data_IF_758076851632
#
_entry.id   IF_758076851632
#
_cell.length_a   1.000
_cell.length_b   1.000
_cell.length_c   1.000
_cell.angle_alpha   90.00
_cell.angle_beta   90.00
_cell.angle_gamma   90.00
#
_symmetry.space_group_name_H-M   'P 1'
#
loop_
_entity.id
_entity.type
_entity.pdbx_description
1 polymer ?
#
# COMPACT_ATOMS: atom_id res chain seq x y z
N UNK A 1 -6.13 -6.09 -13.89
CA UNK A 1 -5.59 -7.08 -12.95
C UNK A 1 -4.92 -7.15 -11.53
N UNK A 2 -4.53 -6.14 -10.91
CA UNK A 2 -4.32 -5.66 -9.99
C UNK A 2 -5.29 -5.73 -9.26
N UNK A 3 -6.54 -4.53 -9.50
CA UNK A 3 -7.42 -4.42 -8.25
C UNK A 3 -8.49 -5.64 -8.17
N UNK A 4 -8.50 -6.54 -9.04
CA UNK A 4 -9.25 -8.16 -8.92
C UNK A 4 -8.55 -8.98 -8.00
N UNK A 5 -6.90 -8.99 -8.00
CA UNK A 5 -5.90 -9.62 -6.87
C UNK A 5 -6.51 -8.99 -5.61
N UNK A 6 -6.29 -7.74 -5.10
CA UNK A 6 -6.51 -6.99 -4.35
C UNK A 6 -7.90 -7.28 -3.86
N UNK A 7 -8.72 -7.07 -3.97
CA UNK A 7 -10.03 -7.80 -3.84
C UNK A 7 -10.28 -9.32 -3.08
N UNK A 8 -9.81 -9.81 -4.33
CA UNK A 8 -9.53 -11.55 -3.26
C UNK A 8 -8.88 -11.85 -2.25
N UNK A 9 -7.50 -10.84 -2.48
CA UNK A 9 -6.95 -11.00 -0.95
C UNK A 9 -7.88 -10.14 0.84
N UNK A 10 -8.05 -9.10 -0.18
CA UNK A 10 -9.29 -8.41 0.75
C UNK A 10 -10.37 -9.22 1.36
N UNK A 11 -11.07 -10.30 0.31
CA UNK A 11 -11.87 -10.91 1.10
C UNK A 11 -11.21 -12.12 1.94
N UNK A 12 -10.55 -12.88 1.85
CA UNK A 12 -9.40 -13.75 2.38
C UNK A 12 -9.17 -13.54 3.66
N UNK A 13 -8.55 -11.97 3.92
CA UNK A 13 -8.56 -11.13 5.19
C UNK A 13 -9.61 -11.67 6.18
N UNK A 14 -11.16 -10.61 5.36
CA UNK A 14 -12.30 -10.76 6.16
C UNK A 14 -12.88 -12.36 6.08
N UNK A 15 -12.84 -13.21 5.46
CA UNK A 15 -13.55 -14.16 5.75
C UNK A 15 -12.64 -15.13 7.06
N UNK A 16 -11.62 -14.67 7.24
CA UNK A 16 -10.36 -15.81 8.53
C UNK A 16 -11.76 -15.36 9.82
N UNK A 17 -12.33 -17.03 10.56
CA UNK A 17 -12.81 -16.84 11.38
C UNK A 17 -11.91 -18.32 12.04
N UNK A 18 -10.96 -17.73 13.48
CA UNK A 18 -10.42 -18.63 14.29
C UNK A 18 -11.26 -19.65 14.94
N UNK A 19 -11.48 -20.62 15.41
CA UNK A 19 -11.99 -21.61 16.05
C UNK A 19 -12.13 -20.94 17.57
N UNK A 20 -11.31 -20.34 18.51
CA UNK A 20 -11.27 -19.85 20.08
C UNK A 20 -9.79 -18.67 19.67
N UNK A 21 -9.93 -18.16 20.99
CA UNK A 21 -8.80 -16.95 21.55
C UNK A 21 -7.51 -17.57 21.21
N UNK A 22 -7.54 -18.44 21.51
CA UNK A 22 -6.17 -19.40 21.42
C UNK A 22 -6.17 -20.51 20.24
N UNK A 23 -6.14 -19.73 19.48
CA UNK A 23 -6.00 -20.39 17.67
C UNK A 23 -4.81 -19.74 16.76
N UNK A 24 -4.15 -19.69 17.13
CA UNK A 24 -2.45 -19.37 17.33
C UNK A 24 -2.19 -19.14 15.47
N UNK A 25 -2.25 -20.34 15.08
CA UNK A 25 -2.00 -20.84 13.80
C UNK A 25 -3.12 -19.77 13.08
N UNK A 26 -4.20 -19.68 13.03
CA UNK A 26 -4.95 -19.19 12.25
C UNK A 26 -4.74 -17.19 12.43
N UNK A 27 -4.65 -17.20 13.70
CA UNK A 27 -3.84 -15.44 13.75
C UNK A 27 -2.53 -15.47 13.32
N UNK A 28 -2.22 -16.40 13.44
CA UNK A 28 -0.60 -16.35 12.43
C UNK A 28 -0.72 -15.87 10.91
N UNK A 29 -1.61 -16.78 10.40
CA UNK A 29 -2.05 -16.68 9.25
C UNK A 29 -3.11 -15.44 8.87
N UNK A 30 -3.87 -14.94 9.92
CA UNK A 30 -4.20 -13.46 9.19
C UNK A 30 -3.50 -12.11 9.48
N UNK A 31 -2.61 -12.71 9.82
CA UNK A 31 -1.65 -11.45 10.22
C UNK A 31 -0.79 -11.60 8.82
N UNK A 32 -0.07 -12.63 8.52
CA UNK A 32 0.37 -12.86 6.96
C UNK A 32 -0.44 -12.27 5.94
N UNK A 33 -2.17 -12.55 5.88
CA UNK A 33 -3.11 -12.00 4.58
C UNK A 33 -2.78 -10.50 5.16
N UNK A 34 -2.94 -10.15 6.38
CA UNK A 34 -2.99 -8.56 6.03
C UNK A 34 -1.79 -8.02 5.77
N UNK A 35 -0.30 -8.74 5.73
CA UNK A 35 0.88 -8.09 5.66
C UNK A 35 0.53 -8.13 3.72
N UNK A 36 0.41 -9.22 3.72
CA UNK A 36 0.51 -9.51 2.11
C UNK A 36 -0.71 -8.53 1.32
N UNK A 37 -1.71 -8.46 2.03
CA UNK A 37 -2.85 -7.14 1.62
C UNK A 37 -2.33 -5.74 1.44
N UNK A 38 -1.54 -5.28 2.28
CA UNK A 38 -0.83 -4.33 2.58
C UNK A 38 0.55 -3.80 1.30
N UNK A 39 1.09 -5.23 1.71
CA UNK A 39 1.86 -5.20 -0.11
C UNK A 39 1.34 -4.95 -1.23
N UNK A 40 0.30 -5.42 -1.51
CA UNK A 40 -0.67 -5.21 -2.38
C UNK A 40 -0.90 -4.13 -3.19
N UNK A 41 -1.46 -3.75 -1.98
CA UNK A 41 -2.04 -2.24 -1.60
C UNK A 41 -1.11 -1.22 -1.86
N UNK A 42 -0.13 -0.98 -1.71
CA UNK A 42 1.03 0.28 -1.42
C UNK A 42 1.75 0.06 -2.80
N UNK A 43 1.96 -1.59 -3.65
CA UNK A 43 2.35 -1.47 -4.89
C UNK A 43 1.90 -0.50 -6.23
N UNK A 44 2.91 -0.19 -6.96
CA UNK A 44 2.55 0.61 -8.10
C UNK A 44 2.37 -0.20 -9.37
N UNK A 45 1.84 -1.71 -8.83
CA UNK A 45 1.42 -3.07 -9.95
C UNK A 45 3.25 -3.32 -10.55
N UNK A 46 4.10 -2.93 -9.90
CA UNK A 46 5.48 -3.38 -10.15
C UNK A 46 5.24 -4.96 -9.50
N UNK A 47 5.61 -6.06 -9.79
CA UNK A 47 5.75 -7.49 -9.78
C UNK A 47 7.06 -7.77 -9.01
N UNK A 48 7.98 -6.94 -8.74
CA UNK A 48 9.00 -7.15 -8.22
C UNK A 48 8.86 -6.83 -6.43
N UNK A 49 9.07 -7.92 -5.79
CA UNK A 49 9.55 -7.76 -4.30
C UNK A 49 10.98 -7.31 -3.46
N UNK A 50 10.87 -6.14 -3.70
CA UNK A 50 11.55 -4.85 -2.98
C UNK A 50 11.76 -5.69 -1.65
N UNK A 51 12.90 -6.24 -0.56
CA UNK A 51 12.97 -6.39 0.49
C UNK A 51 12.83 -5.32 1.67
N UNK A 52 13.91 -3.87 1.22
CA UNK A 52 13.85 -2.86 1.76
C UNK A 52 11.50 -2.30 1.83
N UNK A 53 11.19 -2.40 0.83
CA UNK A 53 9.98 -2.29 0.88
C UNK A 53 9.01 -3.40 1.73
N UNK A 54 9.08 -4.36 1.83
CA UNK A 54 8.42 -5.95 2.42
C UNK A 54 8.77 -4.68 4.28
N UNK A 55 10.26 -4.63 4.40
CA UNK A 55 10.73 -3.95 5.66
C UNK A 55 10.10 -3.05 6.22
N UNK A 56 9.83 -2.26 5.77
CA UNK A 56 9.11 -0.81 5.54
C UNK A 56 7.68 -1.00 6.13
N UNK A 57 7.06 -2.08 5.18
CA UNK A 57 5.83 -2.09 5.59
C UNK A 57 5.58 -2.83 6.85
N UNK A 58 6.57 -3.80 7.37
CA UNK A 58 6.38 -4.54 8.30
C UNK A 58 6.29 -4.14 9.62
N UNK A 59 7.48 -3.04 9.43
CA UNK A 59 7.63 -2.02 10.70
C UNK A 59 6.66 -0.93 10.76
N UNK A 60 5.81 -0.71 9.97
CA UNK A 60 4.35 0.53 9.71
C UNK A 60 3.56 -0.30 10.05
N UNK A 61 3.04 -1.88 9.93
CA UNK A 61 2.31 -2.55 10.21
C UNK A 61 2.26 -2.71 11.86
N UNK A 62 3.79 -3.43 12.22
CA UNK A 62 3.54 -3.66 14.00
C UNK A 62 3.24 -2.26 14.33
N UNK A 63 3.69 -1.24 13.87
CA UNK A 63 3.50 0.15 14.80
C UNK A 63 2.03 0.78 14.87
N UNK A 64 1.42 0.51 14.14
CA UNK A 64 -0.24 0.91 14.07
C UNK A 64 -1.06 -0.52 14.66
N UNK A 65 -0.80 -1.79 13.95
CA UNK A 65 -1.32 -3.32 14.62
C UNK A 65 -0.99 -4.10 14.89
N UNK A 66 -0.13 -3.66 16.17
CA UNK A 66 0.90 -5.51 16.67
C UNK A 66 -0.13 -6.12 17.04
N UNK A 67 0.83 -7.26 16.65
CA UNK A 67 0.64 -8.98 16.90
C UNK A 67 -1.14 -9.29 17.95
N UNK A 68 -0.87 -8.44 18.85
CA UNK A 68 -1.79 -8.66 19.65
C UNK A 68 -3.55 -8.29 19.57
N UNK A 69 -3.58 -7.54 18.72
CA UNK A 69 -4.57 -6.35 18.09
C UNK A 69 -5.72 -7.92 17.50
N UNK A 70 -4.64 -8.77 16.74
CA UNK A 70 -5.68 -9.98 15.79
C UNK A 70 -6.79 -10.27 16.60
N UNK A 71 -6.47 -10.53 17.80
CA UNK A 71 -7.53 -11.29 18.67
C UNK A 71 -8.81 -10.38 19.05
N UNK A 72 -8.74 -8.75 18.67
CA UNK A 72 -9.84 -7.91 18.80
C UNK A 72 -10.24 -7.92 17.57
N UNK A 73 -9.72 -8.02 16.12
CA UNK A 73 -10.28 -7.74 14.91
C UNK A 73 -10.90 -8.96 14.40
N UNK A 74 -10.64 -10.46 14.98
CA UNK A 74 -11.57 -11.38 14.31
C UNK A 74 -12.68 -11.32 14.46
N UNK A 75 -12.74 -10.63 15.64
CA UNK A 75 -14.43 -11.08 16.38
C UNK A 75 -15.20 -9.46 15.87
N UNK A 76 -14.64 -8.88 15.19
CA UNK A 76 -15.19 -7.36 14.65
C UNK A 76 -15.97 -8.23 13.23
N UNK A 77 -17.71 -7.25 13.30
CA UNK A 77 -18.20 -7.51 11.85
C UNK A 77 -17.79 -7.16 10.56
N UNK A 78 -18.27 -8.37 9.65
CA UNK A 78 -17.42 -8.12 8.30
C UNK A 78 -17.15 -6.30 7.78
N UNK A 79 -18.26 -5.36 7.74
CA UNK A 79 -17.74 -4.20 7.44
C UNK A 79 -17.03 -3.63 8.56
N UNK A 80 -17.03 -3.59 10.03
CA UNK A 80 -16.24 -3.05 10.42
C UNK A 80 -14.34 -3.34 10.13
N UNK A 81 -14.53 -4.71 10.48
CA UNK A 81 -12.97 -5.50 9.54
C UNK A 81 -12.59 -4.66 8.45
N UNK A 82 -13.53 -4.63 7.63
CA UNK A 82 -13.41 -4.26 6.06
C UNK A 82 -13.23 -2.49 6.01
N UNK A 83 -13.14 -1.42 7.25
CA UNK A 83 -13.26 0.00 7.42
C UNK A 83 -11.43 -0.24 8.14
N UNK A 84 -11.86 -1.38 9.08
CA UNK A 84 -10.44 -1.16 9.98
C UNK A 84 -8.82 -1.36 9.28
N UNK A 85 -9.39 -2.59 7.75
CA UNK A 85 -8.32 -2.98 7.06
C UNK A 85 -7.92 -1.77 6.09
N UNK A 86 -8.79 -0.90 5.47
CA UNK A 86 -9.21 0.00 4.65
C UNK A 86 -8.03 1.35 5.04
N UNK A 87 -8.36 1.66 7.27
CA UNK A 87 -8.12 2.62 7.76
C UNK A 87 -6.45 2.13 7.81
N UNK A 88 -5.84 1.16 8.00
CA UNK A 88 -4.83 0.57 8.27
C UNK A 88 -3.84 0.56 7.10
N UNK A 89 -4.23 0.47 6.03
CA UNK A 89 -3.61 0.93 4.86
C UNK A 89 -3.28 2.12 4.54
N UNK A 90 -3.72 2.99 4.61
CA UNK A 90 -3.79 4.63 4.98
C UNK A 90 -3.07 5.08 5.65
N UNK A 91 -2.96 4.70 7.08
CA UNK A 91 -1.78 4.75 8.03
C UNK A 91 -0.69 4.31 7.70
N UNK A 92 -0.47 3.09 7.45
CA UNK A 92 0.71 2.58 6.74
C UNK A 92 1.54 3.51 5.44
N UNK A 93 0.67 3.65 4.67
CA UNK A 93 0.92 4.87 3.63
C UNK A 93 1.41 6.12 4.21
N UNK A 94 0.96 6.64 5.12
CA UNK A 94 0.95 7.78 5.87
C UNK A 94 2.26 7.62 6.57
N UNK A 95 3.00 6.76 7.48
CA UNK A 95 3.91 5.94 7.91
C UNK A 95 5.25 6.11 6.99
N UNK A 96 4.99 5.66 6.04
CA UNK A 96 5.80 5.65 4.85
C UNK A 96 6.14 6.48 3.87
N UNK A 97 5.32 7.51 3.76
CA UNK A 97 4.84 8.51 3.05
C UNK A 97 6.10 9.44 4.13
N UNK A 98 5.88 9.84 5.56
CA UNK A 98 6.57 10.69 6.61
C UNK A 98 7.79 10.01 6.42
N UNK A 99 7.98 8.54 6.75
CA UNK A 99 9.64 8.45 6.71
C UNK A 99 10.24 8.59 5.28
N UNK A 100 9.99 8.47 4.39
CA UNK A 100 10.00 9.37 3.04
C UNK A 100 10.97 10.42 3.44
N UNK A 101 9.80 11.67 3.58
CA UNK A 101 10.01 13.03 3.64
C UNK A 101 11.16 13.19 4.90
N UNK A 102 11.22 12.44 6.17
CA UNK A 102 12.99 12.62 7.11
C UNK A 102 13.79 12.07 6.42
N UNK A 103 13.74 10.76 5.37
CA UNK A 103 14.85 10.24 4.90
C UNK A 103 16.01 9.27 5.59
N UNK A 104 14.24 8.66 6.10
CA UNK A 104 14.27 7.22 7.01
C UNK A 104 13.92 6.03 6.15
N UNK A 105 13.45 6.33 4.85
CA UNK A 105 12.66 5.18 4.44
C UNK A 105 11.93 5.50 3.16
N UNK A 106 10.98 4.74 2.79
CA UNK A 106 10.11 5.43 1.45
C UNK A 106 10.69 4.98 -0.14
N UNK A 107 11.34 3.66 0.27
CA UNK A 107 11.65 2.68 -0.78
C UNK A 107 10.72 2.27 -1.73
N UNK A 108 11.07 2.23 -3.02
CA UNK A 108 9.38 2.10 -4.16
C UNK A 108 8.45 2.90 -3.89
N UNK A 109 8.82 3.89 -3.36
CA UNK A 109 7.54 5.18 -3.24
C UNK A 109 7.90 5.91 -4.66
N UNK A 110 7.25 6.26 -5.18
CA UNK A 110 6.90 7.32 -6.51
C UNK A 110 7.60 8.47 -6.24
N UNK A 111 7.92 9.22 -6.55
CA UNK A 111 8.41 10.70 -6.06
C UNK A 111 7.63 11.43 -7.55
N UNK A 112 6.12 11.73 -6.46
CA UNK A 112 4.79 12.10 -8.23
C UNK A 112 5.25 13.51 -8.48
N UNK A 113 5.65 14.23 -7.58
CA UNK A 113 5.99 16.00 -7.46
C UNK A 113 7.33 16.05 -8.68
N UNK A 114 8.16 14.78 -8.82
CA UNK A 114 9.35 14.86 -9.94
C UNK A 114 8.91 13.99 -10.93
N UNK A 115 7.76 13.54 -11.14
CA UNK A 115 7.38 12.58 -12.34
C UNK A 115 6.55 13.53 -13.09
N UNK A 116 5.20 13.82 -12.24
CA UNK A 116 4.50 15.53 -12.83
C UNK A 116 5.55 16.44 -13.63
N UNK A 117 6.36 16.91 -12.61
CA UNK A 117 7.02 18.11 -13.29
C UNK A 117 8.52 17.30 -14.54
N UNK A 118 8.58 16.33 -14.37
CA UNK A 118 9.11 15.55 -16.12
C UNK A 118 8.37 15.77 -16.83
N UNK A 119 7.08 15.45 -17.05
CA UNK A 119 6.19 15.56 -17.95
C UNK A 119 5.60 16.99 -18.18
N UNK A 120 5.62 17.75 -17.07
CA UNK A 120 4.70 19.44 -17.75
C UNK A 120 6.25 19.33 -18.60
N UNK A 121 7.35 19.50 -18.07
CA UNK A 121 8.56 20.00 -18.79
C UNK A 121 8.73 19.43 -20.47
N UNK A 122 8.27 17.88 -20.86
CA UNK A 122 8.30 17.59 -21.82
C UNK A 122 7.00 18.04 -22.54
N UNK A 123 5.70 18.12 -22.16
CA UNK A 123 4.63 18.90 -22.55
C UNK A 123 5.22 20.16 -23.30
N UNK A 124 5.95 21.22 -22.16
CA UNK A 124 6.51 22.13 -22.90
C UNK A 124 7.61 22.28 -23.81
N UNK A 125 8.39 21.36 -23.93
CA UNK A 125 9.07 21.68 -25.07
C UNK A 125 8.28 21.04 -26.13
N UNK A 126 7.39 20.22 -26.21
CA UNK A 126 6.45 19.48 -27.20
C UNK A 126 5.73 20.94 -27.70
N UNK A 127 5.34 21.84 -27.04
CA UNK A 127 4.26 22.62 -27.28
C UNK A 127 5.19 24.01 -28.11
N UNK A 128 6.55 24.18 -27.07
CA UNK A 128 7.47 24.99 -27.90
C UNK A 128 7.82 24.56 -29.51
N UNK A 129 7.98 23.53 -29.82
CA UNK A 129 8.56 23.08 -31.34
C UNK A 129 7.35 23.35 -31.81
N UNK A 130 6.13 22.54 -31.69
CA UNK A 130 4.92 22.93 -32.72
C UNK A 130 4.52 24.46 -32.67
N UNK A 131 4.95 25.09 -31.58
CA UNK A 131 4.43 26.92 -32.24
C UNK A 131 5.57 27.37 -33.18
N UNK A 132 6.50 27.51 -32.90
CA UNK A 132 7.77 27.11 -33.62
C UNK A 132 7.69 26.49 -35.46
N UNK A 133 7.21 25.39 -35.12
CA UNK A 133 7.11 24.87 -36.80
C UNK A 133 5.48 25.81 -37.72
N UNK A 134 4.66 26.34 -36.62
CA UNK A 134 3.81 27.01 -37.23
C UNK A 134 3.88 28.62 -37.28
N UNK A 135 5.46 29.32 -37.34
CA UNK A 135 5.70 30.48 -37.41
C UNK A 135 6.37 30.14 -39.02
N UNK A 136 7.19 29.60 -39.26
CA UNK A 136 7.55 29.49 -40.49
C UNK A 136 6.61 28.63 -41.84
N UNK A 137 5.20 28.91 -41.47
CA UNK A 137 4.23 28.51 -42.50
C UNK A 137 3.69 29.90 -42.78
#
# INVERSE_FOLDING_TARGET
VQDAQLKHIRQDVLSVRPKDAGDFEALTGLYRLIFNYLLAYLSDGSTERDRAVEREVAAALESVFPRIGLKSFVHLQPDEKATQLDEMSRIVLGIRLFNREIGKGGAGLKNIEEEVYAKAMELRDTLEKMAEECQDT
#
